data_IF_699661671157
#
_entry.id   IF_699661671157
#
_cell.length_a   1.000
_cell.length_b   1.000
_cell.length_c   1.000
_cell.angle_alpha   90.00
_cell.angle_beta   90.00
_cell.angle_gamma   90.00
#
_symmetry.space_group_name_H-M   'P 1'
#
loop_
_entity.id
_entity.type
_entity.pdbx_description
1 polymer ?
#
# COMPACT_ATOMS: atom_id res chain seq x y z
N UNK A 1 13.32 -45.09 -25.20
CA UNK A 1 12.29 -44.68 -24.84
C UNK A 1 11.52 -46.25 -24.19
N UNK A 2 11.89 -46.30 -23.69
CA UNK A 2 10.93 -47.78 -23.08
C UNK A 2 9.46 -47.35 -22.45
N UNK A 3 8.92 -48.74 -22.02
CA UNK A 3 7.56 -48.27 -21.45
C UNK A 3 7.29 -47.63 -20.23
N UNK A 4 8.64 -47.98 -19.17
CA UNK A 4 8.83 -47.27 -17.82
C UNK A 4 9.32 -45.79 -18.15
N UNK A 5 9.62 -45.10 -18.52
CA UNK A 5 9.53 -44.04 -19.47
C UNK A 5 8.78 -43.26 -19.71
N UNK A 6 7.77 -43.86 -20.53
CA UNK A 6 6.26 -43.47 -21.00
C UNK A 6 5.71 -43.43 -19.97
N UNK A 7 5.47 -44.32 -19.19
CA UNK A 7 4.47 -44.38 -18.25
C UNK A 7 4.76 -43.42 -16.78
N UNK A 8 6.07 -43.35 -16.96
CA UNK A 8 6.37 -41.67 -15.46
C UNK A 8 6.69 -40.43 -16.62
N UNK A 9 6.63 -40.25 -17.55
CA UNK A 9 6.72 -38.79 -17.67
C UNK A 9 6.11 -38.70 -19.04
N UNK A 10 4.38 -38.29 -18.42
CA UNK A 10 3.36 -38.39 -18.74
C UNK A 10 2.72 -37.02 -18.55
N UNK A 11 3.48 -35.91 -18.47
CA UNK A 11 2.63 -34.93 -18.09
C UNK A 11 1.85 -34.42 -19.76
N UNK A 12 2.29 -35.08 -20.76
CA UNK A 12 1.52 -34.54 -22.32
C UNK A 12 0.37 -35.13 -21.98
N UNK A 13 -0.63 -36.01 -21.57
CA UNK A 13 -2.18 -35.73 -21.57
C UNK A 13 -2.67 -35.78 -19.82
N UNK A 14 -1.42 -36.28 -18.84
CA UNK A 14 -2.04 -35.68 -17.60
C UNK A 14 -2.69 -34.21 -17.40
N UNK A 15 -1.81 -33.56 -17.70
CA UNK A 15 -1.79 -32.18 -18.01
C UNK A 15 -3.00 -31.37 -18.61
N UNK A 16 -3.54 -32.35 -19.82
CA UNK A 16 -4.57 -32.17 -20.73
C UNK A 16 -5.36 -32.66 -19.77
N UNK A 17 -5.53 -33.71 -19.36
CA UNK A 17 -6.75 -34.17 -18.09
C UNK A 17 -7.14 -32.89 -17.21
N UNK A 18 -5.98 -32.78 -16.49
CA UNK A 18 -6.43 -31.59 -15.42
C UNK A 18 -6.97 -30.08 -15.95
N UNK A 19 -6.37 -29.89 -16.92
CA UNK A 19 -7.25 -28.71 -17.94
C UNK A 19 -8.78 -28.56 -18.10
N UNK A 20 -9.23 -30.21 -18.37
CA UNK A 20 -10.48 -30.08 -18.44
C UNK A 20 -11.14 -30.00 -17.32
N UNK A 21 -11.19 -30.53 -16.25
CA UNK A 21 -11.52 -30.06 -14.76
C UNK A 21 -11.64 -28.64 -14.49
N UNK A 22 -10.83 -28.20 -14.77
CA UNK A 22 -10.84 -26.69 -14.38
C UNK A 22 -11.40 -25.66 -15.09
N UNK A 23 -11.43 -26.36 -16.57
CA UNK A 23 -12.62 -25.25 -17.58
C UNK A 23 -13.67 -25.94 -17.35
N UNK A 24 -14.38 -27.24 -16.71
CA UNK A 24 -15.33 -27.95 -16.67
C UNK A 24 -15.93 -27.18 -15.39
N UNK A 25 -15.27 -26.96 -14.28
CA UNK A 25 -15.74 -26.02 -13.27
C UNK A 25 -15.46 -24.36 -13.24
N UNK A 26 -15.29 -23.62 -14.01
CA UNK A 26 -15.12 -22.45 -14.63
C UNK A 26 -14.13 -21.69 -13.91
N UNK A 27 -13.31 -22.48 -12.98
CA UNK A 27 -11.97 -22.06 -12.30
C UNK A 27 -10.86 -21.45 -12.83
N UNK A 28 -10.49 -19.97 -12.50
CA UNK A 28 -9.59 -18.86 -13.46
C UNK A 28 -8.26 -20.19 -13.14
N UNK A 29 -7.52 -20.83 -13.86
CA UNK A 29 -6.01 -21.85 -13.50
C UNK A 29 -5.15 -21.05 -14.97
N UNK A 30 -4.18 -20.50 -14.09
CA UNK A 30 -3.19 -19.86 -15.05
C UNK A 30 -2.01 -20.74 -16.06
N UNK A 31 -2.21 -21.05 -17.08
CA UNK A 31 -1.13 -22.11 -17.41
C UNK A 31 -0.01 -21.76 -18.18
N UNK A 32 1.27 -22.38 -17.80
CA UNK A 32 2.36 -22.06 -18.19
C UNK A 32 3.12 -23.21 -18.73
N UNK A 33 3.32 -23.25 -19.80
CA UNK A 33 3.86 -24.73 -20.81
C UNK A 33 5.39 -24.17 -21.58
N UNK A 34 6.28 -25.23 -20.82
CA UNK A 34 7.96 -24.97 -21.40
C UNK A 34 8.58 -26.18 -20.29
N UNK A 35 9.76 -26.12 -20.96
CA UNK A 35 11.16 -26.94 -19.51
C UNK A 35 11.44 -26.47 -18.81
N UNK A 36 11.07 -27.00 -17.76
CA UNK A 36 11.54 -26.25 -16.11
C UNK A 36 12.58 -25.43 -15.87
N UNK A 37 13.81 -25.82 -16.75
CA UNK A 37 15.13 -24.94 -17.44
C UNK A 37 14.89 -23.79 -18.08
N UNK A 38 13.41 -23.87 -18.78
CA UNK A 38 13.07 -22.20 -19.87
C UNK A 38 13.12 -21.45 -18.87
N UNK A 39 13.82 -20.12 -19.34
CA UNK A 39 14.18 -18.78 -18.88
C UNK A 39 12.74 -17.87 -18.90
N UNK A 40 12.02 -18.20 -19.97
CA UNK A 40 10.53 -17.69 -20.44
C UNK A 40 9.07 -18.47 -19.45
N UNK A 41 9.78 -19.45 -19.16
CA UNK A 41 8.79 -20.30 -18.40
C UNK A 41 9.19 -19.50 -16.31
N UNK A 42 10.39 -19.83 -16.41
CA UNK A 42 10.54 -19.41 -15.06
C UNK A 42 10.20 -18.05 -14.91
N UNK A 43 9.88 -17.04 -15.86
CA UNK A 43 9.75 -15.56 -16.05
C UNK A 43 8.18 -15.58 -15.47
N UNK A 44 7.85 -16.49 -16.32
CA UNK A 44 5.98 -16.68 -16.41
C UNK A 44 5.61 -16.89 -14.93
N UNK A 45 5.79 -17.35 -14.44
CA UNK A 45 5.52 -18.30 -12.64
C UNK A 45 5.88 -17.49 -12.30
N UNK A 46 7.16 -16.49 -12.00
CA UNK A 46 7.74 -15.35 -10.98
C UNK A 46 6.56 -14.50 -11.52
N UNK A 47 5.93 -13.96 -12.30
CA UNK A 47 5.31 -12.79 -12.45
C UNK A 47 3.31 -13.43 -11.77
N UNK A 48 3.28 -14.79 -11.83
CA UNK A 48 2.25 -15.35 -11.09
C UNK A 48 2.20 -15.04 -9.88
N UNK A 49 3.24 -16.00 -9.17
CA UNK A 49 3.84 -15.43 -7.64
C UNK A 49 3.71 -14.07 -7.30
N UNK A 50 3.97 -12.87 -7.93
CA UNK A 50 3.75 -11.66 -7.58
C UNK A 50 2.24 -11.22 -7.51
N UNK A 51 1.65 -12.24 -8.75
CA UNK A 51 0.18 -11.53 -8.74
C UNK A 51 -0.76 -12.45 -7.41
N UNK A 52 -0.05 -13.51 -7.03
CA UNK A 52 -0.89 -13.80 -5.50
C UNK A 52 -0.60 -13.62 -4.55
N UNK A 53 0.77 -12.93 -4.35
CA UNK A 53 0.97 -12.13 -3.26
C UNK A 53 0.23 -10.96 -3.10
N UNK A 54 -0.04 -10.12 -4.40
CA UNK A 54 -0.71 -9.11 -3.98
C UNK A 54 -2.16 -9.21 -4.01
N UNK A 55 -2.44 -10.54 -4.68
CA UNK A 55 -4.08 -10.93 -3.70
C UNK A 55 -4.55 -10.87 -2.31
N UNK A 56 -2.83 -12.33 -1.91
CA UNK A 56 -3.19 -11.93 -0.31
C UNK A 56 -3.10 -10.98 0.69
N UNK A 57 -1.60 -9.91 -0.11
CA UNK A 57 -1.44 -8.96 0.37
C UNK A 57 -3.46 -7.64 0.68
N UNK A 58 -3.86 -7.48 -0.59
CA UNK A 58 -5.54 -6.96 -0.63
C UNK A 58 -6.42 -7.99 0.39
N UNK A 59 -5.96 -8.93 0.63
CA UNK A 59 -6.75 -9.74 1.91
C UNK A 59 -7.08 -8.98 2.91
N UNK A 60 -5.71 -9.01 3.78
CA UNK A 60 -5.56 -8.56 4.45
C UNK A 60 -5.07 -7.00 4.88
N UNK A 61 -5.18 -6.25 4.11
CA UNK A 61 -5.30 -4.63 3.91
C UNK A 61 -6.67 -4.01 4.89
N UNK A 62 -5.90 -3.12 5.60
CA UNK A 62 -6.95 -2.16 5.93
C UNK A 62 -6.21 -0.90 5.93
N UNK A 63 -7.10 0.14 5.37
CA UNK A 63 -7.02 1.73 4.77
C UNK A 63 -7.60 2.29 5.88
N UNK A 64 -6.94 3.38 6.64
CA UNK A 64 -7.23 4.65 7.30
C UNK A 64 -7.43 5.73 6.41
N UNK A 65 -8.77 6.24 6.63
CA UNK A 65 -9.44 7.76 5.87
C UNK A 65 -9.22 8.58 7.01
N UNK A 66 -8.83 10.06 6.90
CA UNK A 66 -8.83 11.01 7.94
C UNK A 66 -9.19 12.08 7.36
N UNK A 67 -10.82 11.86 7.58
CA UNK A 67 -11.61 12.62 7.09
C UNK A 67 -12.48 12.01 5.65
N UNK A 68 -13.61 12.78 4.90
CA UNK A 68 -14.54 12.18 4.04
C UNK A 68 -13.65 12.60 2.49
N UNK A 69 -14.49 11.88 1.68
CA UNK A 69 -13.78 12.15 0.86
C UNK A 69 -13.86 13.81 0.38
N UNK A 70 -13.38 14.42 -1.20
CA UNK A 70 -13.60 15.65 -1.38
C UNK A 70 -14.90 16.04 -2.27
N UNK A 71 -16.07 17.07 -1.45
CA UNK A 71 -16.95 17.36 -1.54
C UNK A 71 -17.31 17.50 -3.27
N UNK A 72 -18.48 16.81 -3.32
CA UNK A 72 -18.76 17.06 -5.26
C UNK A 72 -17.83 16.03 -5.61
N UNK A 73 -16.88 15.28 -5.68
CA UNK A 73 -16.06 14.35 -6.38
C UNK A 73 -16.54 12.97 -6.45
N UNK A 74 -17.18 12.78 -7.80
CA UNK A 74 -17.39 11.57 -7.81
C UNK A 74 -16.23 9.93 -7.97
N UNK A 75 -15.54 10.23 -8.51
CA UNK A 75 -14.67 8.99 -9.18
C UNK A 75 -14.11 8.35 -7.71
N UNK A 76 -13.73 9.57 -6.38
CA UNK A 76 -12.84 8.82 -5.45
C UNK A 76 -13.86 8.12 -4.53
N UNK A 77 -15.15 8.44 -4.72
CA UNK A 77 -16.23 8.09 -4.16
C UNK A 77 -16.90 6.38 -4.19
N UNK A 78 -17.21 5.32 -3.51
CA UNK A 78 -17.75 4.18 -4.41
C UNK A 78 -18.41 3.18 -2.73
N UNK A 79 -19.44 2.44 -3.59
CA UNK A 79 -19.50 0.94 -2.09
C UNK A 79 -18.30 0.50 -1.44
N UNK A 80 -17.75 0.86 -0.62
CA UNK A 80 -16.62 -0.07 0.44
C UNK A 80 -16.89 -1.54 1.15
N UNK A 81 -18.20 -1.77 0.84
CA UNK A 81 -18.98 -3.04 0.97
C UNK A 81 -18.73 -3.79 -0.07
N UNK A 82 -19.11 -3.46 -0.85
CA UNK A 82 -18.79 -3.91 -2.17
C UNK A 82 -17.40 -4.39 -2.59
N UNK A 83 -16.56 -3.54 -2.07
CA UNK A 83 -14.90 -3.34 -2.90
C UNK A 83 -14.39 -4.75 -1.46
N UNK A 84 -14.61 -4.76 0.04
CA UNK A 84 -14.66 -5.80 0.56
C UNK A 84 -15.03 -7.19 0.07
N UNK A 85 -16.44 -6.81 -0.06
CA UNK A 85 -16.38 -8.53 -0.64
C UNK A 85 -15.74 -9.23 -2.27
N UNK A 86 -15.47 -7.76 -2.48
CA UNK A 86 -14.43 -8.67 -4.08
C UNK A 86 -13.39 -8.69 -4.23
N UNK A 87 -12.73 -7.60 -2.93
CA UNK A 87 -11.06 -7.25 -3.18
C UNK A 87 -10.50 -8.06 -1.66
N UNK A 88 -11.15 -7.74 -0.67
CA UNK A 88 -11.02 -8.42 0.59
C UNK A 88 -10.52 -7.04 1.82
N UNK A 89 -9.96 -6.09 0.76
CA UNK A 89 -9.52 -5.08 1.78
C UNK A 89 -10.56 -4.27 2.51
N UNK A 90 -10.43 -3.44 3.50
CA UNK A 90 -11.34 -2.76 4.62
C UNK A 90 -11.11 -1.35 4.46
N UNK A 91 -12.24 -0.59 4.44
CA UNK A 91 -12.16 0.98 4.18
C UNK A 91 -12.80 1.47 5.52
N UNK A 92 -11.65 2.06 6.67
CA UNK A 92 -12.94 2.82 7.52
C UNK A 92 -12.23 4.17 7.81
N UNK A 93 -13.30 5.41 8.18
CA UNK A 93 -12.97 6.29 8.70
C UNK A 93 -12.71 6.87 10.21
N UNK A 94 -11.56 7.15 10.70
CA UNK A 94 -11.09 7.93 11.47
C UNK A 94 -11.29 9.54 11.81
N UNK A 95 -11.48 9.96 13.11
CA UNK A 95 -11.56 11.37 13.03
C UNK A 95 -10.68 12.28 12.81
N UNK A 96 -10.27 13.56 12.03
CA UNK A 96 -8.52 13.82 12.09
C UNK A 96 -8.05 14.21 13.43
N UNK A 97 -9.42 14.73 14.06
CA UNK A 97 -8.91 14.70 15.80
C UNK A 97 -8.10 13.37 16.28
N UNK A 98 -8.77 12.35 16.08
CA UNK A 98 -7.98 11.40 16.64
C UNK A 98 -6.40 11.46 16.69
N UNK A 99 -5.97 11.63 15.03
CA UNK A 99 -4.94 11.46 14.07
C UNK A 99 -3.96 12.62 14.74
N UNK A 100 -4.55 14.05 15.25
CA UNK A 100 -4.14 15.28 15.72
C UNK A 100 -3.80 15.22 17.52
N UNK A 101 -4.32 13.93 18.29
CA UNK A 101 -3.98 13.31 19.53
C UNK A 101 -2.46 12.58 19.40
N UNK A 102 -2.38 11.97 18.69
CA UNK A 102 -1.44 11.16 18.17
C UNK A 102 -0.52 11.90 17.84
N UNK A 103 -0.02 12.67 16.44
CA UNK A 103 0.82 13.85 16.50
C UNK A 103 1.45 14.57 17.44
N UNK A 104 0.64 15.20 18.79
CA UNK A 104 0.90 16.26 19.25
C UNK A 104 1.40 15.10 20.17
N UNK A 105 1.12 14.12 20.61
CA UNK A 105 1.91 13.53 21.87
C UNK A 105 3.16 12.81 21.15
N UNK A 106 4.21 12.74 20.24
CA UNK A 106 5.16 12.94 19.51
C UNK A 106 5.99 13.69 20.07
N UNK A 107 7.03 13.26 20.85
CA UNK A 107 8.23 13.48 21.49
C UNK A 107 9.17 15.06 20.68
N UNK A 108 9.71 15.62 21.47
CA UNK A 108 10.62 16.61 20.20
C UNK A 108 12.19 15.86 20.56
N UNK A 109 12.34 14.92 21.01
CA UNK A 109 13.49 13.97 21.01
C UNK A 109 13.45 13.34 19.61
N UNK A 110 12.30 12.22 19.42
CA UNK A 110 11.65 11.76 18.26
C UNK A 110 11.89 12.92 16.83
N UNK A 111 11.57 13.78 17.13
CA UNK A 111 11.27 14.94 15.82
C UNK A 111 12.72 15.17 15.26
N UNK A 112 13.72 15.71 16.65
CA UNK A 112 14.69 15.89 16.46
C UNK A 112 15.48 14.59 15.67
N UNK A 113 15.65 13.62 16.40
CA UNK A 113 15.99 12.34 15.44
C UNK A 113 15.66 12.26 13.93
N UNK A 114 14.44 12.57 13.82
CA UNK A 114 13.84 12.06 12.19
C UNK A 114 14.64 12.85 11.38
N UNK A 115 14.81 14.18 12.15
CA UNK A 115 14.92 15.55 11.13
C UNK A 115 16.73 15.31 11.10
N UNK A 116 17.54 14.86 11.84
CA UNK A 116 18.62 14.61 11.24
C UNK A 116 18.93 13.19 10.60
N UNK A 117 17.71 12.31 10.38
CA UNK A 117 17.34 11.64 9.38
C UNK A 117 17.43 12.28 8.17
N UNK A 118 16.44 13.30 8.13
CA UNK A 118 16.13 13.63 6.87
C UNK A 118 17.55 14.68 6.33
N UNK A 119 18.37 15.17 7.19
CA UNK A 119 19.51 16.03 7.11
C UNK A 119 20.35 15.25 6.16
N UNK A 120 20.55 13.90 6.62
CA UNK A 120 21.29 13.06 6.57
C UNK A 120 21.06 12.46 4.67
N UNK A 121 20.22 12.64 4.23
CA UNK A 121 19.00 12.18 3.36
C UNK A 121 18.71 12.84 2.14
N UNK A 122 18.79 14.24 2.45
CA UNK A 122 18.09 14.95 1.32
C UNK A 122 18.73 16.57 1.81
N UNK A 123 18.91 17.22 0.55
CA UNK A 123 19.45 18.37 0.28
C UNK A 123 18.64 19.52 1.12
N UNK A 124 18.80 20.15 2.17
CA UNK A 124 18.32 20.91 2.65
C UNK A 124 18.26 22.79 1.71
N UNK A 125 17.15 23.30 1.28
CA UNK A 125 17.51 24.93 1.20
C UNK A 125 17.90 25.67 2.22
N UNK A 126 18.27 26.63 1.89
CA UNK A 126 18.62 27.27 2.87
C UNK A 126 17.21 27.65 4.33
N UNK A 127 16.53 27.99 3.61
CA UNK A 127 14.95 28.32 4.35
C UNK A 127 14.79 27.34 4.85
N UNK A 128 15.18 26.00 4.70
CA UNK A 128 15.14 24.70 5.46
C UNK A 128 15.80 24.63 6.67
N UNK A 129 17.05 24.87 6.34
CA UNK A 129 18.34 24.32 7.06
C UNK A 129 18.09 24.79 8.82
N UNK A 130 19.03 24.48 9.40
CA UNK A 130 19.21 24.89 10.82
C UNK A 130 19.43 26.42 10.71
N UNK A 131 18.53 26.92 12.01
CA UNK A 131 18.54 28.83 11.78
C UNK A 131 17.63 29.19 10.54
N UNK A 132 17.75 28.20 9.72
CA UNK A 132 16.37 28.99 8.82
C UNK A 132 15.13 29.29 9.11
N UNK A 133 13.97 30.41 8.32
CA UNK A 133 12.82 30.77 8.32
C UNK A 133 11.89 30.06 8.62
N UNK A 134 12.08 28.45 7.56
CA UNK A 134 11.33 27.10 7.48
C UNK A 134 11.64 26.14 8.20
N UNK A 135 12.71 26.55 9.23
CA UNK A 135 12.82 25.20 10.15
C UNK A 135 11.99 24.83 10.85
N UNK A 136 11.06 25.34 11.42
CA UNK A 136 9.42 25.13 11.78
C UNK A 136 8.88 23.85 11.39
N UNK A 137 8.75 24.22 9.76
CA UNK A 137 7.85 23.67 9.01
C UNK A 137 7.91 22.09 9.02
N UNK A 138 9.45 21.79 8.82
CA UNK A 138 10.54 20.67 8.73
C UNK A 138 10.07 19.87 9.88
N UNK A 139 10.29 20.57 11.32
CA UNK A 139 9.92 19.71 12.28
C UNK A 139 8.38 19.65 12.64
N UNK A 140 7.55 20.23 12.15
CA UNK A 140 6.10 19.91 11.79
C UNK A 140 5.72 18.77 11.21
N UNK A 141 6.50 18.51 9.95
CA UNK A 141 6.51 17.75 9.08
C UNK A 141 6.66 16.40 9.56
N UNK A 142 8.36 16.32 10.09
CA UNK A 142 8.41 14.86 10.81
C UNK A 142 7.60 14.62 11.86
N UNK A 143 7.22 15.45 12.94
CA UNK A 143 6.21 15.69 13.50
C UNK A 143 4.52 14.68 13.51
N UNK A 144 4.48 15.03 12.04
CA UNK A 144 2.98 14.48 11.23
C UNK A 144 3.64 13.43 11.07
N UNK A 145 4.75 13.00 10.10
CA UNK A 145 4.80 11.62 9.87
C UNK A 145 5.36 10.87 11.11
N UNK A 146 6.21 11.20 12.01
CA UNK A 146 6.19 10.16 13.15
C UNK A 146 4.80 10.03 13.53
N UNK A 147 3.43 11.15 14.13
CA UNK A 147 2.29 10.75 14.69
C UNK A 147 1.44 9.99 13.59
N UNK A 148 1.29 10.03 12.33
CA UNK A 148 1.08 9.09 11.07
C UNK A 148 1.79 7.50 10.88
N UNK A 149 2.36 7.77 11.13
CA UNK A 149 3.50 6.21 11.03
C UNK A 149 2.90 5.50 12.11
N UNK A 150 2.87 6.42 13.45
CA UNK A 150 2.37 5.64 15.30
C UNK A 150 0.91 5.10 15.26
N UNK A 151 0.43 6.07 14.52
CA UNK A 151 -1.14 5.95 14.52
C UNK A 151 -1.65 4.91 13.78
N UNK A 152 -0.99 4.31 12.07
CA UNK A 152 -1.08 3.34 10.95
C UNK A 152 -0.96 1.99 11.36
N UNK A 153 0.96 2.04 12.14
CA UNK A 153 0.68 0.86 12.75
C UNK A 153 0.16 0.50 13.77
N UNK A 154 -0.53 1.66 14.78
CA UNK A 154 -0.92 0.84 15.90
C UNK A 154 -2.45 0.10 15.67
N UNK A 155 -3.23 1.00 14.33
CA UNK A 155 -4.24 0.28 13.54
C UNK A 155 -4.05 -0.73 12.86
N UNK A 156 -2.86 -1.21 12.73
CA UNK A 156 -2.34 -2.41 11.89
C UNK A 156 -2.97 -1.55 9.92
N UNK A 157 -2.70 -0.59 10.18
CA UNK A 157 -3.27 0.24 8.84
C UNK A 157 -2.09 -0.41 7.45
N UNK A 158 -2.10 -0.41 6.44
CA UNK A 158 -0.85 -0.26 5.71
C UNK A 158 -1.17 1.17 4.34
N UNK A 159 -2.62 1.38 4.17
CA UNK A 159 -2.94 2.47 3.52
C UNK A 159 -3.57 3.46 4.00
N UNK A 160 -3.52 4.89 3.34
CA UNK A 160 -4.60 5.70 4.01
C UNK A 160 -5.03 6.72 3.31
N UNK A 161 -5.43 7.65 3.74
CA UNK A 161 -5.93 8.88 2.67
C UNK A 161 -6.18 10.30 3.90
N UNK A 162 -5.89 10.91 3.16
CA UNK A 162 -6.30 12.52 4.25
C UNK A 162 -6.92 13.50 2.91
N UNK A 163 -7.81 14.57 3.76
CA UNK A 163 -8.63 15.84 2.72
C UNK A 163 -7.81 17.09 3.19
N UNK A 164 -7.69 17.93 2.00
CA UNK A 164 -7.38 19.10 3.11
C UNK A 164 -8.79 20.06 3.20
N UNK A 165 -9.58 19.52 3.03
CA UNK A 165 -11.29 20.29 3.22
C UNK A 165 -10.98 20.45 5.00
N UNK A 166 -10.65 19.20 5.23
CA UNK A 166 -10.61 18.90 6.97
C UNK A 166 -9.62 18.45 7.45
N UNK A 167 -8.61 19.82 8.20
CA UNK A 167 -7.73 19.78 8.85
C UNK A 167 -7.58 20.27 9.77
N UNK A 168 -8.55 20.26 10.36
CA UNK A 168 -8.92 21.01 11.93
C UNK A 168 -7.70 20.60 13.13
N UNK A 169 -6.79 20.87 13.56
CA UNK A 169 -5.97 20.84 14.64
C UNK A 169 -4.52 20.31 13.85
N UNK A 170 -4.32 20.16 12.47
CA UNK A 170 -3.19 20.05 12.24
C UNK A 170 -2.03 21.49 11.63
N UNK A 171 -0.85 21.51 12.03
CA UNK A 171 -0.44 22.29 11.37
C UNK A 171 -0.22 22.79 10.02
N UNK A 172 -0.15 21.66 9.32
CA UNK A 172 -0.03 21.46 7.95
C UNK A 172 -0.43 20.47 7.34
N UNK A 173 -0.98 20.30 5.90
CA UNK A 173 -1.07 19.31 5.41
C UNK A 173 0.10 18.35 4.62
N UNK A 174 -0.25 17.45 5.31
CA UNK A 174 0.62 15.94 5.39
C UNK A 174 0.60 15.73 3.66
N UNK A 175 2.33 16.55 3.73
CA UNK A 175 3.51 16.51 2.40
C UNK A 175 4.33 15.76 2.47
N UNK A 176 5.53 15.64 2.61
CA UNK A 176 7.64 14.94 3.28
C UNK A 176 6.70 13.46 3.63
N UNK A 177 6.17 13.81 5.10
CA UNK A 177 5.86 12.56 6.01
C UNK A 177 4.78 11.59 4.79
N UNK A 178 3.92 11.85 3.81
CA UNK A 178 3.08 11.23 2.84
C UNK A 178 4.42 10.55 1.87
N UNK A 179 5.08 11.04 1.16
CA UNK A 179 6.06 10.42 0.74
C UNK A 179 6.68 9.83 1.49
N UNK A 180 7.20 10.14 2.23
CA UNK A 180 8.07 8.95 3.22
C UNK A 180 7.31 7.74 3.50
N UNK A 181 6.33 7.74 3.86
CA UNK A 181 5.48 6.63 4.22
C UNK A 181 5.42 5.76 2.72
N UNK A 182 5.07 6.61 1.92
CA UNK A 182 4.98 5.61 0.84
C UNK A 182 5.86 5.11 0.02
N UNK A 183 7.28 6.05 0.42
CA UNK A 183 8.88 5.19 0.53
C UNK A 183 8.71 3.34 1.38
N UNK A 184 8.31 4.04 2.30
CA UNK A 184 8.06 2.82 3.48
C UNK A 184 7.17 1.31 3.00
N UNK A 185 6.42 1.57 2.01
CA UNK A 185 5.61 0.48 1.33
C UNK A 185 4.12 0.93 1.58
N UNK A 186 3.96 2.33 2.41
CA UNK A 186 2.43 2.40 2.47
C UNK A 186 1.58 2.85 1.14
N UNK A 187 0.39 2.58 1.04
CA UNK A 187 -0.13 3.10 0.05
C UNK A 187 -1.39 4.45 0.62
N UNK A 188 -0.98 5.31 -0.24
CA UNK A 188 -1.75 6.67 -0.31
C UNK A 188 -2.25 7.37 -1.48
N UNK A 189 -3.44 7.89 -1.64
CA UNK A 189 -4.05 8.63 -1.97
C UNK A 189 -4.48 9.87 -1.60
N UNK A 190 -4.84 10.94 -2.28
CA UNK A 190 -5.85 12.52 -1.45
C UNK A 190 -6.78 12.43 -1.49
N UNK A 191 -7.49 13.21 -1.37
CA UNK A 191 -8.73 13.66 -0.79
C UNK A 191 -9.39 12.44 -0.68
N UNK A 192 -9.43 11.45 -0.13
CA UNK A 192 -10.18 10.85 0.45
C UNK A 192 -9.93 9.63 -0.37
N UNK A 193 -9.34 9.05 -1.57
CA UNK A 193 -9.49 8.21 -2.74
C UNK A 193 -9.13 7.07 -1.57
N UNK A 194 -9.59 6.20 -0.90
CA UNK A 194 -9.64 4.47 -0.81
C UNK A 194 -8.91 4.29 -1.73
N UNK A 195 -9.55 3.94 -3.06
CA UNK A 195 -9.25 3.15 -3.97
C UNK A 195 -7.88 3.24 -4.61
N UNK A 196 -7.73 4.36 -4.98
CA UNK A 196 -6.01 4.75 -5.19
C UNK A 196 -5.24 4.24 -4.46
N UNK A 197 -5.41 4.80 -2.95
CA UNK A 197 -4.81 4.00 -1.47
C UNK A 197 -4.41 2.66 -1.67
N UNK A 198 -5.47 2.02 -1.42
CA UNK A 198 -5.49 0.43 -1.67
C UNK A 198 -4.69 0.00 -2.82
N UNK A 199 -5.05 0.34 -3.89
CA UNK A 199 -4.51 0.15 -5.19
C UNK A 199 -2.71 -0.04 -4.85
N UNK A 200 -2.40 1.45 -4.40
CA UNK A 200 -0.90 1.91 -4.45
C UNK A 200 -0.34 0.76 -3.36
N UNK A 201 -0.83 0.53 -2.32
CA UNK A 201 -0.41 -0.46 -1.11
C UNK A 201 0.23 -2.06 -2.32
N UNK A 202 -0.99 -2.52 -2.56
CA UNK A 202 -1.81 -3.81 -3.39
C UNK A 202 -0.21 -3.94 -4.77
N UNK A 203 -0.01 -2.91 -5.47
CA UNK A 203 1.12 -2.69 -6.13
C UNK A 203 2.42 -2.59 -6.09
N UNK A 204 2.79 -2.35 -4.38
CA UNK A 204 3.53 -2.44 -3.71
C UNK A 204 4.61 -3.54 -3.19
N UNK A 205 3.52 -4.30 -3.46
CA UNK A 205 4.01 -5.89 -2.32
C UNK A 205 4.68 -6.86 -3.78
#
# INVERSE_FOLDING_TARGET
MDMDFMNLNQTAHGGREFGFIGARMGLQHSVVTGHWQDKTSQQRIARWVNAALAKQASQQLKVARFGDNMREVAVTEGDKVAAQIQFGYAVNGWGVGDLVEVVNSVSDGDVNALVDEYESQYLFSAAASVNGDKRQNVLDAARIELGLKRFLDGEGCKAFTTNFQTLHGMTQLPGLAVQRLMAQGYGFAGEGDWKTAALLHILKV
#
